data_IF_705457779068
#
_entry.id   IF_705457779068
#
_cell.length_a   1.000
_cell.length_b   1.000
_cell.length_c   1.000
_cell.angle_alpha   90.00
_cell.angle_beta   90.00
_cell.angle_gamma   90.00
#
_symmetry.space_group_name_H-M   'P 1'
#
loop_
_entity.id
_entity.type
_entity.pdbx_description
1 polymer ?
#
# COMPACT_ATOMS: atom_id res chain seq x y z
N UNK A 1 11.15 17.67 -9.13
CA UNK A 1 9.51 17.03 -8.72
C UNK A 1 9.53 15.58 -8.44
N UNK A 2 9.38 15.03 -7.62
CA UNK A 2 8.97 13.32 -8.25
C UNK A 2 7.78 13.03 -8.62
N UNK A 3 7.21 11.97 -9.63
CA UNK A 3 6.12 11.74 -9.73
C UNK A 3 5.32 10.50 -9.44
N UNK A 4 4.45 10.49 -9.88
CA UNK A 4 3.64 9.04 -8.94
C UNK A 4 4.31 8.02 -10.31
N UNK A 5 3.43 6.81 -9.78
CA UNK A 5 3.55 5.48 -10.90
C UNK A 5 2.47 5.90 -11.74
N UNK A 6 3.45 5.61 -12.57
CA UNK A 6 2.50 5.38 -14.20
C UNK A 6 2.95 4.17 -14.47
N UNK A 7 1.87 3.70 -15.43
CA UNK A 7 1.70 2.49 -16.56
C UNK A 7 2.12 2.82 -17.74
N UNK A 8 3.62 2.70 -18.46
CA UNK A 8 4.12 3.11 -19.26
C UNK A 8 4.41 2.20 -20.95
N UNK A 9 3.78 2.63 -21.76
CA UNK A 9 4.44 1.20 -22.78
C UNK A 9 5.99 1.03 -23.08
N UNK A 10 6.50 0.09 -23.04
CA UNK A 10 8.41 -0.13 -23.13
C UNK A 10 8.79 0.64 -24.11
N UNK A 11 7.91 0.80 -25.57
CA UNK A 11 8.58 2.00 -26.18
C UNK A 11 8.65 3.33 -26.44
N UNK A 12 8.20 3.97 -24.88
CA UNK A 12 8.20 4.93 -24.29
C UNK A 12 9.52 4.83 -23.23
N UNK A 13 9.65 4.41 -22.80
CA UNK A 13 10.87 4.54 -22.08
C UNK A 13 12.16 4.25 -22.14
N UNK A 14 13.08 5.38 -21.72
CA UNK A 14 14.85 5.11 -22.36
C UNK A 14 15.49 4.21 -21.77
N UNK A 15 15.62 3.50 -22.86
CA UNK A 15 16.37 1.75 -22.36
C UNK A 15 18.32 2.47 -21.73
N UNK A 16 18.21 3.75 -22.40
CA UNK A 16 19.71 4.32 -22.45
C UNK A 16 20.04 4.99 -21.22
N UNK A 17 18.70 4.78 -20.12
CA UNK A 17 19.07 5.91 -19.03
C UNK A 17 19.37 5.07 -18.08
N UNK A 18 20.67 5.56 -17.66
CA UNK A 18 21.84 4.56 -16.39
C UNK A 18 21.10 4.16 -15.37
N UNK A 19 19.96 4.28 -15.02
CA UNK A 19 18.98 3.44 -14.04
C UNK A 19 18.95 1.99 -14.76
N UNK A 20 19.09 1.52 -16.49
CA UNK A 20 18.79 0.25 -16.50
C UNK A 20 20.21 -0.22 -16.66
N UNK A 21 21.30 0.34 -16.14
CA UNK A 21 22.84 -0.21 -16.51
C UNK A 21 22.93 -1.63 -15.42
N UNK A 22 22.69 -1.42 -14.27
CA UNK A 22 22.65 -2.82 -13.57
C UNK A 22 21.87 -4.10 -13.76
N UNK A 23 20.99 -3.75 -14.58
CA UNK A 23 20.19 -4.65 -15.29
C UNK A 23 20.45 -5.15 -16.31
N UNK A 24 21.27 -4.63 -17.11
CA UNK A 24 21.78 -5.22 -18.35
C UNK A 24 22.98 -6.19 -17.65
N UNK A 25 23.53 -5.32 -16.74
CA UNK A 25 25.19 -6.14 -16.00
C UNK A 25 24.11 -7.69 -15.66
N UNK A 26 23.21 -7.32 -14.52
CA UNK A 26 23.10 -8.32 -13.87
C UNK A 26 22.30 -9.58 -15.00
N UNK A 27 21.88 -9.25 -16.06
CA UNK A 27 21.00 -10.51 -17.44
C UNK A 27 21.58 -9.83 -18.35
N UNK A 28 22.90 -10.56 -18.82
CA UNK A 28 23.93 -9.90 -20.17
C UNK A 28 22.81 -11.19 -21.35
N UNK A 29 22.14 -12.02 -20.97
CA UNK A 29 21.42 -13.34 -21.49
C UNK A 29 22.71 -14.73 -21.13
N UNK A 30 21.96 -15.69 -21.01
CA UNK A 30 22.36 -17.04 -20.62
C UNK A 30 22.15 -18.60 -21.76
N UNK A 31 22.63 -19.52 -21.96
CA UNK A 31 21.80 -20.72 -22.64
C UNK A 31 19.99 -21.00 -22.32
N UNK A 32 20.24 -20.82 -20.99
CA UNK A 32 18.73 -20.60 -20.38
C UNK A 32 17.93 -19.52 -20.50
N UNK A 33 18.45 -18.20 -20.52
CA UNK A 33 17.73 -16.85 -20.64
C UNK A 33 17.92 -15.78 -21.51
N UNK A 34 16.79 -15.37 -21.81
CA UNK A 34 17.69 -14.02 -22.71
C UNK A 34 17.67 -12.77 -22.21
N UNK A 35 18.90 -12.10 -23.16
CA UNK A 35 19.38 -11.42 -22.09
C UNK A 35 18.29 -9.51 -21.96
N UNK A 36 19.00 -9.12 -20.89
CA UNK A 36 17.67 -8.03 -20.80
C UNK A 36 17.52 -6.92 -21.50
N UNK A 37 18.70 -6.42 -22.54
CA UNK A 37 17.98 -5.65 -23.89
C UNK A 37 17.58 -6.28 -25.13
N UNK A 38 17.76 -7.26 -25.64
CA UNK A 38 16.68 -8.43 -26.17
C UNK A 38 15.28 -7.97 -25.52
N UNK A 39 14.97 -8.66 -24.16
CA UNK A 39 13.71 -9.15 -24.30
C UNK A 39 12.98 -7.54 -23.93
N UNK A 40 13.44 -6.30 -23.82
CA UNK A 40 13.12 -5.33 -23.69
C UNK A 40 12.67 -4.66 -24.81
N UNK A 41 13.74 -4.61 -25.84
CA UNK A 41 13.46 -4.39 -27.31
C UNK A 41 12.14 -5.57 -27.90
N UNK A 42 12.18 -7.01 -27.23
CA UNK A 42 10.84 -7.68 -27.61
C UNK A 42 9.36 -6.90 -26.97
N UNK A 43 9.69 -7.13 -25.70
CA UNK A 43 8.74 -6.40 -24.73
C UNK A 43 8.37 -5.03 -25.54
N UNK A 44 8.84 -3.95 -25.71
CA UNK A 44 8.91 -2.65 -26.94
C UNK A 44 8.19 -2.86 -27.62
N UNK A 45 8.18 -4.34 -28.92
CA UNK A 45 8.13 -4.42 -30.30
C UNK A 45 6.09 -4.92 -29.75
N UNK A 46 6.00 -5.76 -28.67
CA UNK A 46 5.09 -6.38 -28.00
C UNK A 46 3.56 -5.96 -27.67
N UNK A 47 4.35 -4.17 -28.25
CA UNK A 47 3.53 -3.52 -26.78
C UNK A 47 3.11 -3.75 -25.37
N UNK A 48 4.00 -4.18 -24.46
CA UNK A 48 3.86 -4.05 -23.24
C UNK A 48 4.19 -2.89 -22.73
N UNK A 49 3.83 -2.98 -21.16
CA UNK A 49 3.77 -2.20 -20.69
C UNK A 49 4.74 -2.27 -19.22
N UNK A 50 5.26 -1.37 -18.29
CA UNK A 50 5.55 -1.46 -17.13
C UNK A 50 5.27 -0.53 -16.71
N UNK A 51 5.10 -0.36 -15.33
CA UNK A 51 4.77 0.12 -14.03
C UNK A 51 6.13 1.21 -14.11
N UNK A 52 6.16 2.53 -13.95
CA UNK A 52 7.31 3.43 -14.33
C UNK A 52 6.98 4.61 -12.85
N UNK A 53 8.07 5.02 -12.12
CA UNK A 53 8.53 6.18 -11.44
C UNK A 53 9.04 6.81 -12.24
N UNK A 54 9.38 8.52 -12.57
CA UNK A 54 10.14 9.30 -12.90
C UNK A 54 10.32 10.19 -12.20
N UNK A 55 11.02 10.84 -12.46
CA UNK A 55 11.75 12.42 -11.74
C UNK A 55 12.44 13.01 -12.70
N UNK A 56 13.11 14.06 -12.24
CA UNK A 56 13.93 15.32 -13.10
C UNK A 56 15.26 14.71 -14.12
N UNK A 57 15.68 13.38 -12.88
CA UNK A 57 17.16 12.76 -13.23
C UNK A 57 16.76 11.48 -14.22
N UNK A 58 15.78 11.15 -14.18
CA UNK A 58 15.38 9.90 -15.00
C UNK A 58 14.20 8.88 -14.50
N UNK A 59 14.42 7.83 -14.88
CA UNK A 59 13.85 6.54 -14.27
C UNK A 59 14.20 6.37 -12.81
N UNK A 60 13.45 5.97 -11.60
CA UNK A 60 13.33 6.23 -10.31
C UNK A 60 13.15 4.63 -9.68
N UNK A 61 12.04 4.42 -10.67
CA UNK A 61 11.21 2.82 -10.66
C UNK A 61 10.78 2.11 -12.22
N UNK A 62 11.38 0.95 -11.87
CA UNK A 62 10.70 0.07 -12.94
C UNK A 62 10.43 -1.43 -12.37
N UNK A 63 9.18 -1.56 -12.69
CA UNK A 63 7.96 -2.48 -12.05
C UNK A 63 7.89 -3.52 -13.34
N UNK A 64 7.60 -4.75 -13.51
CA UNK A 64 7.41 -5.81 -14.58
C UNK A 64 6.09 -6.60 -14.44
N UNK A 65 5.03 -6.64 -14.40
CA UNK A 65 4.32 -7.85 -14.31
C UNK A 65 3.73 -8.71 -15.33
N UNK A 66 3.90 -10.14 -15.09
CA UNK A 66 2.71 -10.84 -16.74
C UNK A 66 2.69 -12.00 -15.33
N UNK A 67 1.39 -12.72 -16.32
CA UNK A 67 0.68 -13.39 -15.92
C UNK A 67 1.42 -14.96 -16.87
N UNK A 68 1.47 -15.79 -16.07
CA UNK A 68 2.61 -16.91 -16.29
C UNK A 68 1.21 -18.08 -15.80
N UNK A 69 1.84 -19.39 -16.93
CA UNK A 69 1.21 -20.50 -16.56
C UNK A 69 2.10 -22.11 -17.13
N UNK A 70 2.91 -21.91 -16.44
CA UNK A 70 4.07 -22.61 -16.17
C UNK A 70 4.51 -23.57 -15.23
N UNK A 71 5.15 -24.68 -14.72
CA UNK A 71 5.63 -25.37 -13.94
C UNK A 71 7.20 -24.26 -13.98
N UNK A 72 7.56 -24.58 -12.60
CA UNK A 72 8.64 -23.54 -12.11
C UNK A 72 9.85 -24.76 -11.60
N UNK A 73 10.64 -24.98 -12.48
CA UNK A 73 12.43 -25.64 -12.15
C UNK A 73 13.02 -25.30 -11.59
N UNK A 74 13.25 -25.76 -10.50
CA UNK A 74 14.37 -25.65 -9.68
C UNK A 74 14.90 -26.41 -9.29
N UNK A 75 16.28 -26.10 -8.63
CA UNK A 75 17.48 -27.32 -8.92
C UNK A 75 17.42 -28.35 -7.62
N UNK A 76 16.61 -28.74 -7.17
CA UNK A 76 16.35 -29.87 -6.24
C UNK A 76 14.96 -30.16 -6.70
N UNK A 77 13.95 -29.38 -6.95
CA UNK A 77 12.68 -29.70 -7.21
C UNK A 77 11.85 -29.36 -8.19
N UNK A 78 10.32 -29.28 -8.63
CA UNK A 78 9.83 -29.13 -9.85
C UNK A 78 8.97 -28.66 -8.53
N UNK A 79 8.21 -26.90 -9.12
CA UNK A 79 6.88 -26.76 -8.65
C UNK A 79 6.26 -26.77 -9.79
N UNK A 80 4.52 -27.38 -9.81
CA UNK A 80 3.59 -27.63 -10.87
C UNK A 80 3.12 -26.40 -11.41
N UNK A 81 2.90 -26.80 -12.59
CA UNK A 81 2.16 -26.03 -13.59
C UNK A 81 0.73 -25.49 -12.77
N UNK A 82 0.75 -24.10 -12.71
CA UNK A 82 -0.17 -23.10 -12.14
C UNK A 82 -0.12 -21.70 -13.05
N UNK A 83 -1.48 -21.16 -12.84
CA UNK A 83 -1.77 -19.66 -13.21
C UNK A 83 -1.15 -18.77 -12.00
N UNK A 84 -0.04 -18.13 -12.20
CA UNK A 84 1.02 -17.67 -11.27
C UNK A 84 0.51 -15.76 -12.12
N UNK A 85 0.62 -14.86 -10.93
CA UNK A 85 1.24 -13.86 -11.81
C UNK A 85 3.14 -13.92 -11.33
N UNK A 86 4.01 -13.34 -11.96
CA UNK A 86 4.93 -13.26 -11.90
C UNK A 86 5.89 -11.63 -12.27
N UNK A 87 6.27 -11.26 -10.79
CA UNK A 87 6.88 -10.06 -11.30
C UNK A 87 8.31 -10.64 -11.89
N UNK A 88 8.38 -10.34 -12.91
CA UNK A 88 9.60 -10.19 -13.97
C UNK A 88 10.55 -9.36 -13.57
N UNK A 89 10.43 -8.09 -13.21
CA UNK A 89 11.22 -7.31 -12.78
C UNK A 89 10.90 -6.50 -12.03
N UNK A 90 11.59 -6.18 -10.99
CA UNK A 90 11.05 -5.24 -10.04
C UNK A 90 12.99 -4.39 -9.73
N UNK A 91 12.94 -3.09 -9.78
CA UNK A 91 14.02 -2.23 -9.51
C UNK A 91 13.39 -1.05 -9.00
N UNK A 92 14.22 -0.22 -7.80
CA UNK A 92 14.08 0.63 -7.53
C UNK A 92 15.63 1.78 -7.58
N UNK A 93 15.68 3.04 -7.75
CA UNK A 93 16.87 3.60 -8.11
C UNK A 93 17.52 3.47 -6.78
N UNK A 94 19.47 3.77 -6.22
CA UNK A 94 19.61 3.85 -5.39
C UNK A 94 19.31 4.98 -4.71
N UNK A 95 19.64 6.21 -5.53
CA UNK A 95 18.90 7.39 -5.06
C UNK A 95 17.44 7.79 -4.52
N UNK A 96 16.64 6.62 -4.50
CA UNK A 96 15.21 6.46 -3.82
C UNK A 96 15.74 5.82 -2.19
N UNK A 97 16.46 5.54 -1.66
CA UNK A 97 16.80 4.30 -1.00
C UNK A 97 16.18 5.14 0.55
N UNK A 98 15.11 4.51 1.31
CA UNK A 98 14.82 4.96 2.34
C UNK A 98 13.33 5.85 2.10
N UNK A 99 12.93 6.56 1.00
CA UNK A 99 11.93 7.02 0.53
C UNK A 99 10.64 6.14 0.40
N UNK A 100 10.92 4.67 0.51
CA UNK A 100 9.33 4.23 0.65
C UNK A 100 8.78 3.83 -0.65
N UNK A 101 9.57 4.14 -1.65
CA UNK A 101 8.89 3.85 -3.23
C UNK A 101 9.07 2.50 -3.12
N UNK A 102 9.78 2.01 -2.69
CA UNK A 102 9.44 0.14 -2.68
C UNK A 102 8.00 -0.15 -1.83
N UNK A 103 8.36 0.12 -0.95
CA UNK A 103 6.91 -0.43 -0.31
C UNK A 103 5.84 0.23 -1.00
N UNK A 104 6.04 1.37 -1.66
CA UNK A 104 4.64 1.32 -2.46
C UNK A 104 4.60 0.69 -3.47
N UNK A 105 5.75 0.34 -4.47
CA UNK A 105 5.51 -0.50 -5.08
C UNK A 105 4.83 -1.97 -5.17
N UNK A 106 5.57 -2.05 -3.82
CA UNK A 106 5.16 -3.63 -3.21
C UNK A 106 3.96 -3.79 -3.16
N UNK A 107 2.83 -2.27 -2.35
CA UNK A 107 1.94 -2.07 -2.32
C UNK A 107 0.98 -2.45 -3.57
N UNK A 108 1.50 -1.51 -4.68
CA UNK A 108 0.77 -1.67 -6.57
C UNK A 108 0.81 -2.66 -6.95
N UNK A 109 1.75 -3.95 -6.57
CA UNK A 109 1.68 -4.83 -6.88
C UNK A 109 1.04 -6.10 -6.84
N UNK A 110 0.76 -5.94 -4.97
CA UNK A 110 0.08 -6.39 -4.27
C UNK A 110 -1.65 -6.51 -4.88
N UNK A 111 -1.60 -5.28 -4.56
CA UNK A 111 -3.31 -5.10 -5.27
C UNK A 111 -3.44 -5.55 -6.45
N UNK A 112 -2.65 -5.33 -7.53
CA UNK A 112 -2.88 -5.66 -8.77
C UNK A 112 -2.72 -7.31 -8.69
N UNK A 113 -2.35 -8.19 -8.26
CA UNK A 113 -2.22 -9.24 -8.28
C UNK A 113 -4.14 -9.97 -7.37
N UNK A 114 -4.00 -9.13 -6.15
CA UNK A 114 -5.54 -9.63 -5.50
C UNK A 114 -6.87 -9.26 -6.57
N UNK A 115 -6.79 -8.37 -7.85
CA UNK A 115 -7.69 -7.69 -8.55
C UNK A 115 -7.55 -9.18 -9.80
N UNK A 116 -6.18 -9.50 -10.12
CA UNK A 116 -5.81 -10.58 -11.15
C UNK A 116 -6.46 -12.08 -10.54
N UNK A 117 -7.20 -12.34 -9.19
CA UNK A 117 -7.53 -13.21 -8.72
C UNK A 117 -6.76 -14.80 -8.95
N UNK A 118 -5.64 -14.47 -8.91
CA UNK A 118 -4.64 -15.28 -9.03
C UNK A 118 -4.09 -15.61 -8.10
N UNK A 119 -4.10 -17.57 -7.94
CA UNK A 119 -3.66 -17.58 -6.36
C UNK A 119 -2.34 -17.69 -5.41
N UNK A 120 -1.17 -17.32 -6.80
CA UNK A 120 0.01 -17.27 -6.24
C UNK A 120 0.40 -15.62 -7.22
N UNK A 121 1.74 -15.16 -6.43
CA UNK A 121 2.17 -14.20 -6.76
C UNK A 121 3.57 -14.98 -6.72
N UNK A 122 4.77 -14.40 -7.58
CA UNK A 122 6.15 -14.93 -7.07
C UNK A 122 6.96 -13.72 -8.01
N UNK A 123 8.56 -13.71 -7.10
CA UNK A 123 9.25 -13.12 -7.67
C UNK A 123 10.76 -14.24 -7.87
N UNK A 124 11.55 -13.87 -9.30
CA UNK A 124 12.79 -14.56 -8.87
C UNK A 124 13.93 -13.44 -8.77
N UNK A 125 15.05 -13.37 -7.80
CA UNK A 125 15.83 -12.15 -7.05
C UNK A 125 17.16 -13.11 -7.13
N UNK A 126 18.16 -12.57 -7.36
CA UNK A 126 19.64 -12.90 -7.11
C UNK A 126 20.08 -12.89 -5.44
N UNK A 127 20.65 -13.91 -4.47
CA UNK A 127 21.15 -13.55 -3.70
C UNK A 127 21.99 -12.35 -2.92
N UNK A 128 22.19 -11.72 -3.83
CA UNK A 128 22.83 -10.16 -3.47
C UNK A 128 21.92 -8.88 -3.53
N UNK A 129 20.99 -9.06 -3.69
CA UNK A 129 19.60 -8.16 -3.64
C UNK A 129 18.78 -8.66 -1.92
N UNK A 130 19.87 -8.49 -1.10
CA UNK A 130 19.39 -9.12 0.29
C UNK A 130 17.97 -7.91 1.14
N UNK A 131 18.22 -6.67 0.69
CA UNK A 131 17.30 -5.23 1.25
C UNK A 131 16.03 -5.64 0.09
N UNK A 132 16.07 -6.37 -0.88
CA UNK A 132 14.74 -6.67 -1.72
C UNK A 132 14.05 -7.86 -0.93
N UNK A 133 14.91 -9.28 -1.11
CA UNK A 133 14.64 -10.18 -0.83
C UNK A 133 13.71 -10.00 0.87
N UNK A 134 14.36 -9.07 1.89
CA UNK A 134 13.61 -8.89 2.94
C UNK A 134 12.48 -7.90 3.42
N UNK A 135 12.33 -7.14 2.29
CA UNK A 135 10.67 -6.52 1.74
C UNK A 135 9.82 -7.22 1.15
N UNK A 136 10.42 -7.92 0.56
CA UNK A 136 9.41 -9.35 0.04
C UNK A 136 9.00 -10.71 0.99
N UNK A 137 10.20 -10.87 2.04
CA UNK A 137 9.72 -11.65 2.90
C UNK A 137 8.42 -10.87 3.97
N UNK A 138 8.96 -9.71 4.47
CA UNK A 138 8.04 -8.87 5.37
C UNK A 138 6.54 -8.60 4.62
N UNK A 139 6.44 -9.05 3.55
CA UNK A 139 5.16 -8.62 3.42
C UNK A 139 4.24 -10.52 2.79
N UNK A 140 5.16 -11.46 3.58
CA UNK A 140 4.62 -12.70 3.25
C UNK A 140 5.18 -13.55 2.25
N UNK A 141 5.65 -13.20 1.51
CA UNK A 141 6.51 -14.20 0.44
C UNK A 141 7.76 -15.52 1.41
N UNK A 142 8.00 -16.62 0.78
CA UNK A 142 8.71 -17.19 1.24
C UNK A 142 8.94 -17.93 0.18
N UNK A 143 10.77 -18.28 0.38
CA UNK A 143 11.69 -18.73 -0.53
C UNK A 143 10.76 -20.28 -0.34
N UNK A 144 11.48 -20.63 -1.59
CA UNK A 144 10.86 -21.99 -2.06
C UNK A 144 11.91 -22.77 -2.82
N UNK A 145 13.17 -22.14 -3.47
CA UNK A 145 14.29 -22.83 -3.96
C UNK A 145 15.17 -21.72 -4.98
N UNK A 146 16.19 -22.00 -5.59
CA UNK A 146 16.40 -21.37 -5.98
C UNK A 146 16.06 -22.14 -7.84
N UNK A 147 16.14 -21.46 -8.87
CA UNK A 147 16.17 -21.61 -10.09
C UNK A 147 17.60 -21.84 -11.05
N UNK A 148 17.38 -22.58 -12.04
CA UNK A 148 18.15 -22.76 -12.76
C UNK A 148 19.31 -21.60 -13.04
N UNK A 149 19.01 -20.45 -13.40
CA UNK A 149 20.10 -18.89 -13.36
C UNK A 149 20.81 -18.91 -11.45
N UNK A 150 19.99 -19.82 -10.88
CA UNK A 150 20.81 -18.81 -9.46
C UNK A 150 19.70 -17.55 -8.74
N UNK A 151 18.89 -17.93 -9.02
CA UNK A 151 18.10 -16.90 -8.45
C UNK A 151 16.93 -17.57 -7.59
N UNK A 152 16.90 -17.16 -6.27
CA UNK A 152 16.30 -17.45 -5.06
C UNK A 152 14.81 -17.01 -5.78
N UNK A 153 12.93 -17.62 -6.13
CA UNK A 153 12.42 -18.40 -6.35
C UNK A 153 11.26 -17.94 -5.04
N UNK A 154 10.83 -16.87 -4.50
CA UNK A 154 10.18 -16.51 -3.59
C UNK A 154 8.40 -16.48 -3.91
N UNK A 155 7.60 -16.64 -3.42
CA UNK A 155 6.10 -17.44 -3.71
C UNK A 155 5.51 -16.51 -2.09
N UNK A 156 4.09 -16.16 -2.82
CA UNK A 156 2.98 -15.42 -2.16
C UNK A 156 1.63 -16.27 -2.26
N UNK A 157 0.89 -16.66 -1.31
CA UNK A 157 -0.05 -17.57 -2.18
C UNK A 157 -1.57 -17.40 -1.03
N UNK A 158 -2.44 -17.03 -1.52
CA UNK A 158 -3.60 -16.69 -1.16
C UNK A 158 -4.30 -18.14 -0.16
N UNK A 159 -4.06 -19.22 -0.37
CA UNK A 159 -3.95 -20.28 0.56
C UNK A 159 -3.50 -20.11 1.73
N UNK A 160 -2.67 -19.68 1.80
CA UNK A 160 -1.81 -19.54 3.22
C UNK A 160 -1.52 -18.39 3.80
N UNK A 161 -1.96 -17.17 4.45
CA UNK A 161 -1.78 -16.09 4.69
C UNK A 161 -1.86 -15.89 5.77
N UNK A 162 -0.49 -15.56 6.37
CA UNK A 162 -0.47 -15.62 8.04
C UNK A 162 -1.35 -13.49 8.47
N UNK A 163 -2.46 -14.29 8.55
CA UNK A 163 -3.11 -12.99 9.45
C UNK A 163 -2.74 -12.39 10.95
N UNK A 164 -1.54 -12.68 11.73
CA UNK A 164 -1.12 -12.44 12.83
C UNK A 164 -0.07 -11.78 12.11
N UNK A 165 0.27 -11.32 11.21
CA UNK A 165 1.17 -9.74 10.52
C UNK A 165 0.09 -9.37 9.37
N UNK A 166 0.05 -7.72 9.72
CA UNK A 166 -0.73 -6.84 8.74
C UNK A 166 0.05 -6.60 7.78
N UNK A 167 1.78 -6.73 7.98
CA UNK A 167 2.29 -7.12 6.25
C UNK A 167 2.16 -8.46 5.77
N UNK A 168 2.64 -9.00 6.41
CA UNK A 168 1.99 -10.54 5.87
C UNK A 168 0.88 -11.05 4.64
N UNK A 169 -0.34 -10.35 5.52
CA UNK A 169 -1.55 -10.80 5.35
C UNK A 169 -2.42 -9.56 4.19
N UNK A 170 -1.33 -8.31 4.05
CA UNK A 170 -1.35 -7.27 2.90
C UNK A 170 -1.90 -7.82 1.77
N UNK A 171 -2.38 -7.96 0.76
CA UNK A 171 -4.10 -6.92 1.04
C UNK A 171 -4.58 -7.57 1.34
N UNK A 172 -5.09 -8.73 2.20
CA UNK A 172 -6.30 -9.32 2.57
C UNK A 172 -6.72 -9.14 3.94
N UNK A 173 -8.00 -8.52 4.28
CA UNK A 173 -8.23 -8.82 5.40
C UNK A 173 -9.26 -10.20 5.97
N UNK A 174 -8.58 -10.45 6.97
CA UNK A 174 -9.15 -11.48 7.80
C UNK A 174 -10.83 -11.18 7.90
N UNK A 175 -11.41 -12.53 7.34
CA UNK A 175 -12.70 -12.75 7.88
C UNK A 175 -12.44 -12.81 9.38
N UNK A 176 -13.84 -12.68 10.21
CA UNK A 176 -14.45 -12.91 11.55
C UNK A 176 -13.46 -12.22 11.98
N UNK A 177 -13.16 -10.89 12.04
CA UNK A 177 -12.94 -10.01 13.14
C UNK A 177 -13.80 -9.19 13.82
N UNK A 178 -13.31 -9.06 15.13
CA UNK A 178 -14.45 -8.22 15.80
C UNK A 178 -15.44 -7.23 15.83
N UNK A 179 -14.83 -6.54 15.40
CA UNK A 179 -15.45 -4.74 14.60
C UNK A 179 -14.00 -4.35 13.79
N UNK A 180 -14.77 -3.57 12.70
CA UNK A 180 -14.15 -2.46 12.14
C UNK A 180 -14.59 -0.90 13.00
N UNK A 181 -13.91 0.25 12.80
CA UNK A 181 -13.90 1.53 13.34
C UNK A 181 -13.47 2.36 12.21
N UNK A 182 -13.77 3.70 12.26
CA UNK A 182 -13.54 4.68 11.40
C UNK A 182 -12.22 5.76 11.86
N UNK A 183 -11.48 6.23 10.88
CA UNK A 183 -10.83 7.47 11.35
C UNK A 183 -10.90 8.55 10.37
N UNK A 184 -11.38 9.54 10.77
CA UNK A 184 -11.75 10.52 10.86
C UNK A 184 -10.05 11.55 10.04
N UNK A 185 -10.10 11.85 9.02
CA UNK A 185 -8.70 12.95 8.43
C UNK A 185 -9.17 14.22 7.45
N UNK A 186 -8.97 15.20 8.01
CA UNK A 186 -9.77 16.74 7.02
C UNK A 186 -8.66 16.48 6.05
N UNK A 187 -9.59 16.65 4.79
CA UNK A 187 -9.30 16.82 3.57
C UNK A 187 -7.67 17.38 2.70
N UNK A 188 -7.27 17.87 3.38
CA UNK A 188 -6.40 18.78 3.02
C UNK A 188 -5.07 17.65 3.32
N UNK A 189 -5.40 17.04 4.52
CA UNK A 189 -4.13 15.80 4.94
C UNK A 189 -4.65 14.32 4.17
N UNK A 190 -5.58 14.25 3.86
CA UNK A 190 -6.26 12.74 3.84
C UNK A 190 -5.75 13.09 2.17
N UNK A 191 -5.51 13.81 1.32
CA UNK A 191 -5.43 13.82 -0.31
C UNK A 191 -4.12 13.69 -0.51
N UNK A 192 -3.31 14.17 0.58
CA UNK A 192 -1.34 14.09 0.91
C UNK A 192 -1.24 12.43 1.15
N UNK A 193 -2.40 11.64 2.09
CA UNK A 193 -1.65 10.41 2.55
C UNK A 193 -2.27 9.21 1.89
N UNK A 194 -3.34 9.47 1.35
CA UNK A 194 -3.77 8.82 0.36
C UNK A 194 -4.31 9.26 -1.08
N UNK A 195 -2.90 8.86 -1.88
CA UNK A 195 -2.87 9.65 -3.01
C UNK A 195 -3.64 8.79 -3.94
N UNK A 196 -3.92 7.12 -3.66
CA UNK A 196 -5.04 6.79 -4.83
C UNK A 196 -6.58 6.33 -4.33
N UNK A 197 -6.80 7.04 -3.11
CA UNK A 197 -7.93 7.57 -2.63
C UNK A 197 -8.66 8.74 -3.53
N UNK A 198 -9.07 8.84 -4.73
CA UNK A 198 -9.21 10.21 -5.76
C UNK A 198 -11.07 9.80 -5.58
N UNK A 199 -11.49 10.93 -5.72
CA UNK A 199 -13.11 11.53 -6.08
C UNK A 199 -13.39 11.99 -7.46
N UNK A 200 -14.31 11.50 -7.95
CA UNK A 200 -14.75 11.26 -9.04
C UNK A 200 -14.56 12.73 -9.74
N UNK A 201 -15.01 13.93 -9.51
CA UNK A 201 -14.78 15.33 -9.29
C UNK A 201 -13.96 16.06 -8.84
N UNK A 202 -12.60 15.37 -8.87
CA UNK A 202 -10.92 16.06 -8.13
C UNK A 202 -9.76 15.73 -9.33
N UNK A 203 -10.25 15.29 -10.67
CA UNK A 203 -9.15 14.59 -11.11
C UNK A 203 -7.76 15.64 -11.61
N UNK A 204 -8.03 16.77 -10.97
CA UNK A 204 -7.23 17.87 -11.84
C UNK A 204 -6.67 18.98 -10.55
N UNK A 205 -7.19 18.30 -8.82
CA UNK A 205 -6.54 19.16 -7.90
C UNK A 205 -5.34 18.69 -6.87
N UNK A 206 -4.86 17.55 -8.02
CA UNK A 206 -3.07 16.96 -7.39
C UNK A 206 -2.44 18.03 -7.10
N UNK A 207 -1.87 18.62 -6.43
CA UNK A 207 -0.89 19.83 -5.99
C UNK A 207 0.29 18.69 -5.97
N UNK A 208 1.05 18.46 -6.89
CA UNK A 208 2.48 18.41 -6.81
C UNK A 208 3.26 18.06 -5.61
N UNK A 209 2.75 17.31 -4.79
CA UNK A 209 3.65 16.89 -4.06
C UNK A 209 4.06 15.72 -3.47
N UNK A 210 4.56 15.21 -4.08
CA UNK A 210 5.46 13.48 -3.67
C UNK A 210 6.55 13.64 -2.51
N UNK A 211 5.11 13.42 -1.20
CA UNK A 211 5.89 13.20 -0.13
C UNK A 211 6.14 11.62 0.06
N UNK A 212 7.31 11.23 0.66
CA UNK A 212 7.61 10.03 0.89
C UNK A 212 6.17 9.00 1.67
N UNK A 213 5.81 9.45 2.58
CA UNK A 213 4.03 9.54 3.25
C UNK A 213 3.46 8.72 2.08
N UNK A 214 3.28 9.86 0.71
CA UNK A 214 2.13 9.42 -0.30
C UNK A 214 2.46 8.40 -1.21
N UNK A 215 3.88 7.58 -1.32
CA UNK A 215 4.50 6.79 -1.73
C UNK A 215 4.12 5.02 -0.66
N UNK A 216 4.15 5.53 0.31
CA UNK A 216 4.53 4.24 1.16
C UNK A 216 2.83 3.73 1.47
N UNK A 217 2.79 2.02 2.13
CA UNK A 217 1.29 1.56 2.68
C UNK A 217 1.28 2.38 3.89
N UNK A 218 2.61 1.63 5.20
CA UNK A 218 1.92 2.68 6.13
C UNK A 218 1.67 4.04 6.28
N UNK A 219 0.97 4.43 7.50
CA UNK A 219 0.46 5.49 7.36
C UNK A 219 0.43 6.46 9.02
N UNK A 220 0.22 7.23 9.32
CA UNK A 220 0.58 7.53 10.72
C UNK A 220 -0.94 8.59 10.53
N UNK A 221 -1.47 8.09 11.85
CA UNK A 221 -2.50 9.22 11.81
C UNK A 221 -2.21 10.02 13.70
N UNK A 222 -2.37 10.95 13.67
CA UNK A 222 -2.13 11.84 14.66
C UNK A 222 -4.03 11.88 15.21
N UNK A 223 -4.42 12.07 16.54
CA UNK A 223 -5.75 12.10 16.94
C UNK A 223 -5.31 12.33 18.87
N UNK A 224 -6.45 13.46 19.07
CA UNK A 224 -6.61 13.47 20.39
C UNK A 224 -7.85 12.97 21.06
N UNK A 225 -7.56 11.59 20.69
CA UNK A 225 -8.66 11.00 21.79
C UNK A 225 -7.76 10.64 23.32
N UNK A 226 -8.61 10.47 24.21
CA UNK A 226 -8.36 10.12 25.78
C UNK A 226 -8.19 8.64 26.42
N UNK A 227 -8.22 7.91 24.98
CA UNK A 227 -8.22 6.64 25.25
C UNK A 227 -8.01 5.69 23.82
N UNK A 228 -7.27 4.86 23.49
CA UNK A 228 -7.33 4.10 21.91
C UNK A 228 -8.74 3.49 21.69
N UNK A 229 -9.20 3.84 21.00
CA UNK A 229 -10.88 3.15 20.23
C UNK A 229 -10.60 2.09 19.68
N UNK A 230 -9.05 1.87 19.15
CA UNK A 230 -8.95 0.65 18.08
C UNK A 230 -8.13 -0.58 18.97
N UNK A 231 -7.74 -1.43 18.14
CA UNK A 231 -6.62 -2.39 18.46
C UNK A 231 -5.89 -2.66 17.08
N UNK A 232 -4.65 -3.63 17.10
CA UNK A 232 -4.10 -3.92 16.21
C UNK A 232 -4.32 -5.17 15.27
N UNK A 233 -4.73 -4.96 14.12
CA UNK A 233 -4.95 -6.07 13.18
C UNK A 233 -6.87 -5.66 12.94
N UNK A 234 -7.21 -4.72 13.98
CA UNK A 234 -8.53 -4.18 13.49
C UNK A 234 -8.18 -3.61 12.14
N UNK A 235 -10.19 -3.52 11.42
CA UNK A 235 -10.14 -2.74 10.20
C UNK A 235 -10.65 -1.59 10.63
N UNK A 236 -10.24 -0.27 9.84
CA UNK A 236 -10.52 0.65 9.74
C UNK A 236 -11.08 1.15 8.03
N UNK A 237 -12.07 2.20 8.58
CA UNK A 237 -12.36 2.91 7.64
C UNK A 237 -12.05 3.91 7.37
N UNK A 238 -11.28 4.54 6.50
CA UNK A 238 -10.74 5.92 6.25
C UNK A 238 -11.52 6.98 5.72
N UNK A 239 -12.50 7.85 6.55
CA UNK A 239 -13.14 8.92 6.22
C UNK A 239 -12.81 10.48 5.87
N UNK A 240 -12.39 10.89 4.79
CA UNK A 240 -12.24 11.97 4.39
C UNK A 240 -13.31 12.86 5.06
N UNK A 241 -13.00 14.00 6.21
CA UNK A 241 -13.78 14.84 6.44
C UNK A 241 -13.82 16.47 4.96
N UNK A 242 -14.86 16.57 4.43
CA UNK A 242 -14.63 17.95 4.05
C UNK A 242 -14.43 18.98 5.12
N UNK A 243 -13.53 20.21 4.63
CA UNK A 243 -13.44 21.08 5.68
C UNK A 243 -14.17 22.54 5.02
N UNK A 244 -14.02 22.61 4.11
CA UNK A 244 -14.22 23.67 3.31
C UNK A 244 -15.89 23.79 2.73
N UNK A 245 -16.35 25.20 2.80
CA UNK A 245 -17.62 25.15 2.14
C UNK A 245 -19.28 24.65 2.98
N UNK A 246 -20.41 24.18 2.09
CA UNK A 246 -21.64 24.00 2.32
C UNK A 246 -21.62 22.16 2.05
N UNK A 247 -22.46 21.74 2.48
CA UNK A 247 -22.69 20.01 2.04
C UNK A 247 -21.71 18.98 2.23
N UNK A 248 -21.41 19.01 3.52
CA UNK A 248 -20.30 18.31 4.48
C UNK A 248 -20.81 16.79 4.50
N UNK A 249 -21.97 16.86 4.65
CA UNK A 249 -23.05 15.42 4.31
C UNK A 249 -22.78 15.05 2.91
N UNK A 250 -22.91 15.73 1.96
CA UNK A 250 -22.55 14.72 0.69
C UNK A 250 -21.33 14.70 -0.19
N UNK A 251 -20.31 15.66 0.58
CA UNK A 251 -18.62 15.70 0.14
C UNK A 251 -18.19 15.09 1.39
N UNK A 252 -17.95 14.28 2.49
CA UNK A 252 -17.02 13.77 3.55
C UNK A 252 -17.82 12.47 2.81
N UNK A 253 -16.91 11.46 3.03
CA UNK A 253 -16.90 10.37 2.60
C UNK A 253 -15.98 8.88 3.02
N UNK A 254 -16.12 7.85 2.94
CA UNK A 254 -15.15 6.59 3.10
C UNK A 254 -14.54 6.39 1.63
N UNK A 255 -13.51 6.48 2.03
CA UNK A 255 -13.01 6.30 0.30
C UNK A 255 -11.63 4.97 0.24
N UNK A 256 -10.99 5.02 1.50
CA UNK A 256 -10.65 3.70 2.09
C UNK A 256 -10.72 3.04 3.05
N UNK A 257 -10.02 1.83 2.71
CA UNK A 257 -9.70 0.90 4.17
C UNK A 257 -8.43 0.69 4.37
N UNK A 258 -7.78 0.47 5.87
CA UNK A 258 -6.76 -0.30 6.14
C UNK A 258 -6.93 -1.12 7.48
N UNK A 259 -5.17 -1.75 8.12
CA UNK A 259 -5.67 -2.52 9.22
C UNK A 259 -4.72 -1.58 10.00
N UNK A 260 -4.97 -1.25 11.65
CA UNK A 260 -4.29 -0.76 12.28
C UNK A 260 -3.11 -1.92 12.60
N UNK A 261 -1.76 -1.31 12.94
CA UNK A 261 -0.36 -2.14 12.75
C UNK A 261 0.26 -1.79 14.23
N UNK A 262 -0.10 -0.40 14.51
CA UNK A 262 0.45 -0.10 15.70
C UNK A 262 -0.17 0.95 16.64
N UNK A 263 -0.57 1.27 18.02
CA UNK A 263 -1.19 1.97 18.65
C UNK A 263 0.10 2.57 19.85
N UNK A 264 -0.29 3.92 20.02
CA UNK A 264 0.89 4.62 21.02
C UNK A 264 -0.19 6.02 21.59
N UNK A 265 -0.39 5.68 23.19
CA UNK A 265 -0.79 7.44 23.35
C UNK A 265 0.39 7.44 23.85
N UNK A 266 1.08 8.55 23.73
CA UNK A 266 2.06 9.52 23.28
C UNK A 266 1.97 10.80 24.77
N UNK A 267 0.60 10.79 24.99
CA UNK A 267 0.42 11.76 26.33
C UNK A 267 -1.51 12.19 26.45
N UNK A 268 -1.52 11.75 27.95
CA UNK A 268 -2.81 12.34 28.67
C UNK A 268 -3.24 12.82 29.49
N UNK A 269 -4.22 14.03 29.44
CA UNK A 269 -4.43 15.41 30.50
C UNK A 269 -3.25 15.29 30.82
N UNK A 270 -2.52 16.45 29.44
CA UNK A 270 -1.27 16.43 29.54
C UNK A 270 -0.06 16.18 30.30
N UNK A 271 0.01 14.84 30.50
CA UNK A 271 0.90 14.19 31.13
C UNK A 271 1.78 13.43 29.93
N UNK A 272 2.87 13.36 29.51
CA UNK A 272 3.46 12.83 28.72
C UNK A 272 3.82 11.34 29.04
N UNK A 273 3.79 10.32 27.90
CA UNK A 273 4.03 9.11 28.61
C UNK A 273 5.40 8.57 27.58
N UNK A 274 5.90 9.32 27.25
CA UNK A 274 7.17 9.10 26.54
C UNK A 274 7.45 10.51 25.76
N UNK A 275 9.33 10.39 25.56
CA UNK A 275 9.61 11.89 25.03
C UNK A 275 9.25 11.73 23.89
N UNK A 276 9.68 13.38 23.33
CA UNK A 276 9.15 13.58 21.68
C UNK A 276 10.39 12.84 21.01
N UNK A 277 11.33 12.40 21.64
CA UNK A 277 12.50 11.82 20.29
C UNK A 277 11.79 10.23 20.32
N UNK A 278 11.48 9.58 21.43
CA UNK A 278 10.80 8.20 21.35
C UNK A 278 9.66 8.16 20.58
N UNK A 279 8.51 9.08 20.36
CA UNK A 279 7.77 9.32 19.64
C UNK A 279 8.33 9.55 17.90
N UNK A 280 9.06 10.21 17.69
CA UNK A 280 9.41 10.46 16.47
C UNK A 280 10.27 9.28 15.90
N UNK A 281 11.10 8.56 16.71
CA UNK A 281 11.72 7.51 16.61
C UNK A 281 10.60 6.17 16.17
N UNK A 282 9.41 6.27 16.66
CA UNK A 282 8.13 5.68 16.27
C UNK A 282 7.45 6.02 15.40
N UNK A 283 7.10 6.91 14.91
CA UNK A 283 6.70 7.89 13.70
C UNK A 283 7.32 7.42 12.51
N UNK A 284 8.99 7.47 12.53
CA UNK A 284 9.82 7.68 11.38
C UNK A 284 9.50 8.71 10.51
N UNK A 285 9.39 8.52 9.11
CA UNK A 285 9.19 8.71 7.87
C UNK A 285 7.50 8.88 7.55
N UNK A 286 6.36 8.53 8.39
CA UNK A 286 5.56 7.49 8.01
C UNK A 286 4.00 9.05 7.93
N UNK A 287 4.86 9.86 8.81
CA UNK A 287 3.81 10.97 8.95
C UNK A 287 3.79 12.03 8.18
N UNK A 288 2.33 12.69 7.83
CA UNK A 288 2.25 13.60 6.83
C UNK A 288 2.95 15.20 7.39
N UNK A 289 2.61 14.82 8.82
CA UNK A 289 3.30 16.22 9.62
C UNK A 289 4.56 15.90 9.56
N UNK A 290 5.34 17.38 9.16
CA UNK A 290 6.48 17.30 9.58
C UNK A 290 7.11 17.64 11.57
N UNK A 291 8.51 17.55 11.54
CA UNK A 291 8.95 17.39 12.69
C UNK A 291 8.48 19.16 13.71
N UNK A 292 8.04 20.16 13.26
CA UNK A 292 8.03 21.24 13.49
C UNK A 292 6.38 20.70 14.15
N UNK A 293 5.62 20.40 12.88
CA UNK A 293 4.09 20.47 13.33
C UNK A 293 3.95 19.39 14.16
N UNK A 294 4.63 18.10 14.40
CA UNK A 294 4.61 16.86 15.58
C UNK A 294 4.84 17.79 16.70
N UNK A 295 6.20 18.13 17.03
CA UNK A 295 6.27 18.73 18.39
C UNK A 295 5.37 19.56 19.05
N UNK A 296 4.41 20.76 18.09
CA UNK A 296 3.77 21.90 18.02
C UNK A 296 2.33 20.93 18.18
N UNK A 297 2.36 19.85 18.16
CA UNK A 297 0.59 18.96 18.61
C UNK A 297 1.41 17.90 19.50
N UNK A 298 2.68 18.41 19.95
CA UNK A 298 3.31 16.97 21.04
C UNK A 298 2.37 17.95 22.24
N UNK A 299 3.16 19.13 21.75
CA UNK A 299 3.08 20.34 23.12
C UNK A 299 1.82 20.87 23.50
N UNK A 300 0.89 20.87 22.27
CA UNK A 300 -0.62 21.69 22.47
C UNK A 300 -1.53 20.73 23.00
N UNK A 301 -1.53 19.62 22.31
CA UNK A 301 -2.93 18.51 22.62
C UNK A 301 -3.12 17.98 23.86
N UNK A 302 -4.29 17.82 24.45
CA UNK A 302 -4.49 17.72 25.59
C UNK A 302 -4.09 15.94 26.06
N UNK A 303 -4.54 15.34 24.83
CA UNK A 303 -4.04 14.13 24.79
C UNK A 303 -3.74 13.79 23.54
N UNK A 304 -2.57 12.87 23.21
CA UNK A 304 -1.96 12.67 21.93
C UNK A 304 -1.54 10.87 21.67
N UNK A 305 -2.73 10.59 20.49
CA UNK A 305 -2.65 9.06 19.76
C UNK A 305 -2.09 9.09 19.22
N UNK A 306 -1.58 7.93 18.73
CA UNK A 306 -0.88 7.92 17.19
C UNK A 306 -1.04 6.24 17.04
N UNK A 307 -2.02 6.54 15.51
CA UNK A 307 -2.14 5.31 14.71
C UNK A 307 -1.20 4.78 13.84
N UNK A 308 -0.69 3.99 13.76
CA UNK A 308 -0.48 3.35 12.93
C UNK A 308 -1.20 2.61 11.56
N UNK A 309 -1.56 3.19 10.45
CA UNK A 309 -2.34 2.38 9.66
C UNK A 309 -1.54 2.01 8.33
N UNK A 310 -1.75 -0.05 7.92
CA UNK A 310 -1.17 -0.34 6.43
C UNK A 310 -2.69 -0.29 5.88
N UNK A 311 -2.49 0.50 4.46
CA UNK A 311 -3.10 0.97 3.53
C UNK A 311 -3.69 -0.04 2.23
N UNK A 312 -4.82 -0.95 3.06
CA UNK A 312 -5.05 -2.11 2.62
C UNK A 312 -6.10 -1.96 1.27
N UNK A 313 -6.85 -1.02 0.99
CA UNK A 313 -7.22 -0.71 -0.59
C UNK A 313 -8.38 0.40 -0.77
N UNK A 314 -8.85 0.93 -1.74
CA UNK A 314 -9.56 2.24 -1.90
C UNK A 314 -10.81 1.83 -2.79
N UNK A 315 -11.57 2.49 -2.60
CA UNK A 315 -12.77 2.47 -3.30
C UNK A 315 -12.82 3.06 -4.81
N UNK A 316 -11.58 4.12 -5.03
CA UNK A 316 -10.78 4.93 -6.29
C UNK A 316 -12.61 5.91 -6.58
N UNK A 317 -12.20 6.35 -7.74
CA UNK A 317 -12.85 7.74 -7.62
C UNK A 317 -14.13 7.59 -8.65
N UNK A 318 -15.53 8.24 -7.76
CA UNK A 318 -16.90 7.64 -8.39
C UNK A 318 -17.70 6.73 -7.55
N UNK A 319 -16.60 5.81 -6.35
CA UNK A 319 -17.47 4.86 -5.95
C UNK A 319 -17.19 4.92 -4.28
N UNK A 320 -16.83 6.58 -3.54
CA UNK A 320 -16.90 7.03 -2.37
C UNK A 320 -17.81 6.89 -1.63
N UNK A 321 -17.99 6.41 -0.68
CA UNK A 321 -19.38 6.16 0.49
C UNK A 321 -19.56 7.91 1.40
N UNK A 322 -20.47 8.04 1.08
CA UNK A 322 -20.63 9.44 1.74
C UNK A 322 -21.53 9.44 3.34
N UNK A 323 -21.36 10.07 3.48
CA UNK A 323 -21.81 10.24 5.30
C UNK A 323 -23.55 9.83 5.00
N UNK A 324 -24.25 10.53 3.72
CA UNK A 324 -25.74 10.83 4.08
C UNK A 324 -25.64 8.99 3.87
N UNK A 325 -25.37 8.51 2.98
CA UNK A 325 -25.42 6.88 2.60
C UNK A 325 -24.92 6.03 3.82
N UNK A 326 -24.40 6.39 4.79
CA UNK A 326 -23.33 5.87 6.07
C UNK A 326 -24.79 5.86 6.94
N UNK A 327 -25.25 7.06 7.42
CA UNK A 327 -26.19 7.38 8.17
C UNK A 327 -27.64 6.53 8.15
N UNK A 328 -28.29 6.98 6.93
CA UNK A 328 -29.43 6.30 6.47
C UNK A 328 -29.27 4.58 6.68
N UNK A 329 -28.44 4.23 6.80
CA UNK A 329 -27.99 2.87 6.55
C UNK A 329 -27.63 2.38 8.34
N UNK A 330 -27.50 3.06 9.44
CA UNK A 330 -27.03 2.64 9.96
C UNK A 330 -25.76 2.98 10.68
N UNK A 331 -24.79 2.74 9.71
CA UNK A 331 -23.13 2.72 9.34
C UNK A 331 -22.17 3.86 10.09
N UNK A 332 -23.24 4.85 10.60
CA UNK A 332 -22.47 6.09 10.73
C UNK A 332 -23.02 6.51 12.68
N UNK A 333 -21.87 7.35 13.24
CA UNK A 333 -21.99 7.66 14.49
C UNK A 333 -23.70 7.90 15.07
N UNK A 334 -24.04 7.84 16.06
CA UNK A 334 -25.23 7.93 16.98
C UNK A 334 -25.91 9.70 17.26
N UNK A 335 -26.46 10.16 17.21
CA UNK A 335 -26.38 11.48 18.13
C UNK A 335 -25.45 11.24 19.73
N UNK A 336 -24.36 12.16 19.50
CA UNK A 336 -24.10 12.63 20.89
C UNK A 336 -22.54 11.67 20.82
N UNK A 337 -22.81 10.18 19.83
CA UNK A 337 -21.47 9.32 19.69
C UNK A 337 -20.31 9.74 18.83
N UNK A 338 -19.11 10.19 19.34
CA UNK A 338 -18.12 10.11 18.51
C UNK A 338 -18.15 9.10 17.17
N UNK A 339 -17.46 9.49 16.20
CA UNK A 339 -17.31 8.77 14.83
C UNK A 339 -16.34 7.69 15.38
N UNK A 340 -15.38 7.82 15.51
CA UNK A 340 -13.97 7.30 15.93
C UNK A 340 -14.83 6.19 17.13
N UNK A 341 -15.40 5.70 18.01
CA UNK A 341 -16.01 5.36 18.58
C UNK A 341 -17.24 4.08 18.09
N UNK A 342 -17.42 4.22 16.75
CA UNK A 342 -18.23 3.23 16.14
C UNK A 342 -17.49 2.10 15.87
N UNK A 343 -18.16 1.29 16.20
CA UNK A 343 -17.97 -0.30 16.17
C UNK A 343 -18.96 -0.52 14.85
N UNK A 344 -18.07 -0.96 13.46
CA UNK A 344 -19.17 -1.68 12.90
C UNK A 344 -18.75 -3.36 13.01
N UNK A 345 -20.01 -3.97 12.65
CA UNK A 345 -19.98 -5.65 12.42
C UNK A 345 -19.26 -5.99 11.12
N UNK A 346 -18.60 -7.57 11.10
CA UNK A 346 -18.25 -7.72 10.41
C UNK A 346 -19.10 -7.18 8.74
N UNK A 347 -20.24 -7.67 9.08
CA UNK A 347 -21.63 -7.66 8.33
C UNK A 347 -21.23 -6.36 8.05
N UNK A 348 -21.59 -5.30 8.46
CA UNK A 348 -22.00 -3.78 8.16
C UNK A 348 -20.56 -3.22 7.34
N UNK A 349 -19.01 -3.65 7.92
CA UNK A 349 -17.65 -3.54 7.02
C UNK A 349 -17.94 -4.44 5.74
N UNK A 350 -18.52 -5.19 5.23
CA UNK A 350 -18.56 -5.64 4.31
C UNK A 350 -19.64 -4.97 3.22
N UNK A 351 -20.97 -5.01 4.10
CA UNK A 351 -21.36 -3.95 3.20
C UNK A 351 -21.09 -2.37 3.04
N UNK A 352 -20.12 -1.84 3.50
CA UNK A 352 -19.58 -0.34 3.04
C UNK A 352 -18.63 -0.96 2.06
N UNK A 353 -18.17 -1.85 1.75
CA UNK A 353 -16.78 -1.98 0.96
C UNK A 353 -17.52 -2.46 -0.19
N UNK A 354 -18.71 -3.35 -0.44
CA UNK A 354 -19.63 -3.60 -1.19
C UNK A 354 -20.56 -1.80 -2.32
N UNK A 355 -20.62 -1.07 -1.21
CA UNK A 355 -21.42 0.08 -1.84
C UNK A 355 -20.03 0.88 -2.56
N UNK A 356 -18.99 0.26 -2.13
CA UNK A 356 -17.66 1.42 -2.09
C UNK A 356 -16.61 0.34 -3.35
N UNK A 357 -18.16 -0.78 -4.35
CA UNK A 357 -17.55 -1.04 -5.52
C UNK A 357 -16.66 -2.23 -5.21
N UNK A 358 -16.11 -2.59 -3.91
CA UNK A 358 -15.24 -3.65 -3.83
C UNK A 358 -15.69 -5.21 -3.64
N UNK A 359 -14.92 -5.79 -4.50
CA UNK A 359 -15.23 -6.94 -4.53
C UNK A 359 -14.87 -7.92 -3.29
N UNK A 360 -16.01 -8.05 -2.12
CA UNK A 360 -15.55 -8.47 -0.89
C UNK A 360 -15.21 -9.78 -0.90
N UNK A 361 -15.42 -10.63 -1.42
CA UNK A 361 -15.10 -12.17 -1.42
C UNK A 361 -13.71 -12.11 -2.04
N UNK A 362 -13.17 -10.98 -2.91
CA UNK A 362 -11.78 -11.32 -2.95
C UNK A 362 -10.70 -10.40 -2.31
N UNK A 363 -11.61 -9.71 -1.14
CA UNK A 363 -10.11 -8.69 -0.45
C UNK A 363 -10.59 -9.16 1.15
N UNK A 364 -11.69 -9.73 1.54
CA UNK A 364 -12.08 -10.42 2.82
C UNK A 364 -12.41 -11.96 2.32
N UNK A 365 -11.22 -12.75 3.35
CA UNK A 365 -10.69 -14.17 3.03
C UNK A 365 -10.40 -14.80 4.44
N UNK A 366 -11.10 -16.20 4.46
CA UNK A 366 -10.92 -17.06 5.64
C UNK A 366 -9.68 -16.97 5.96
#
# INVERSE_FOLDING_TARGET
MAGKFILKKFAEINLNDAFFDSLKNDYPGTENSTGFVDWFQKKSIDGATALVFEDEIGVGAFVVLKDEEEKIELLDSILPEKKRLKISTFRIAERYRRQRIGEGAIGLLLWKWQQDNTEEVYVTVFDKHETLISQFERFGFQKKGVNLNGENVLIKSRKHIDFNDPYKSFPFVKDGFDYAGYIIIDDNYHDTMFAYSELANMASLQTKVSSSVSNGLSKIYVGQAPKLNHKIGEPILVYRRYTQGNGKRYRSCVTSFCIVTDLIQAKINNRYLMTFDELKLRIGNKSVFNENELQEQYNRFRNMTIVELLYYGYFGAGNNVNMNWLDQNGFWAAEGQYPTEVKLTPAQFKRVLTEGNINVSNVVIN
#
